data_IF_946783667380
#
_entry.id   IF_946783667380
#
_cell.length_a   1.000
_cell.length_b   1.000
_cell.length_c   1.000
_cell.angle_alpha   90.00
_cell.angle_beta   90.00
_cell.angle_gamma   90.00
#
_symmetry.space_group_name_H-M   'P 1'
#
loop_
_entity.id
_entity.type
_entity.pdbx_description
1 polymer ?
#
# COMPACT_ATOMS: atom_id res chain seq x y z
N UNK A 1 17.35 -26.99 23.59
CA UNK A 1 18.27 -27.20 22.64
C UNK A 1 19.02 -25.53 22.24
N UNK A 2 20.30 -25.40 22.18
CA UNK A 2 20.49 -24.25 21.88
C UNK A 2 20.58 -24.31 20.09
N UNK A 3 20.08 -23.11 19.35
CA UNK A 3 20.02 -23.31 17.90
C UNK A 3 21.51 -23.16 17.58
N UNK A 4 21.75 -24.04 16.50
CA UNK A 4 23.45 -24.36 15.80
C UNK A 4 23.85 -23.65 15.21
N UNK A 5 22.87 -23.54 14.08
CA UNK A 5 22.54 -22.46 12.54
C UNK A 5 21.63 -21.28 12.63
N UNK A 6 22.00 -19.92 12.13
CA UNK A 6 21.63 -18.98 11.99
C UNK A 6 21.38 -18.52 10.48
N UNK A 7 20.35 -18.35 10.19
CA UNK A 7 20.10 -17.24 8.84
C UNK A 7 21.07 -15.91 8.91
N UNK A 8 21.51 -15.66 7.48
CA UNK A 8 21.87 -14.59 7.48
C UNK A 8 21.39 -12.98 7.77
N UNK A 9 20.04 -13.18 8.17
CA UNK A 9 19.44 -12.30 8.68
C UNK A 9 19.46 -11.98 10.06
N UNK A 10 19.12 -13.07 10.87
CA UNK A 10 19.23 -13.37 12.15
C UNK A 10 20.94 -12.93 12.75
N UNK A 11 22.23 -13.88 11.90
CA UNK A 11 23.18 -13.43 12.12
C UNK A 11 23.72 -12.12 12.11
N UNK A 12 23.38 -11.18 10.53
CA UNK A 12 22.97 -9.69 11.14
C UNK A 12 23.34 -8.62 12.10
N UNK A 13 21.70 -9.35 12.62
CA UNK A 13 21.34 -8.85 13.86
C UNK A 13 22.08 -8.99 14.76
N UNK A 14 22.75 -10.14 15.42
CA UNK A 14 23.80 -10.77 16.28
C UNK A 14 24.73 -9.65 16.51
N UNK A 15 25.48 -9.34 14.85
CA UNK A 15 26.41 -8.65 14.42
C UNK A 15 25.86 -7.29 14.24
N UNK A 16 24.80 -6.33 14.89
CA UNK A 16 24.39 -5.25 14.65
C UNK A 16 24.84 -4.53 13.34
N UNK A 17 24.68 -5.69 11.78
CA UNK A 17 25.08 -5.04 10.75
C UNK A 17 24.28 -5.14 9.58
N UNK A 18 24.24 -4.85 8.78
CA UNK A 18 23.32 -4.96 7.69
C UNK A 18 23.43 -6.73 6.83
N UNK A 19 22.60 -7.38 6.47
CA UNK A 19 22.58 -8.34 6.30
C UNK A 19 23.52 -9.10 4.97
N UNK A 20 24.14 -7.69 3.76
CA UNK A 20 24.33 -7.60 3.00
C UNK A 20 26.06 -7.55 3.48
N UNK A 21 26.45 -6.69 4.38
CA UNK A 21 27.85 -6.35 5.42
C UNK A 21 28.21 -7.71 5.91
N UNK A 22 27.60 -8.46 6.80
CA UNK A 22 27.40 -9.76 7.27
C UNK A 22 27.86 -10.74 6.62
N UNK A 23 26.95 -11.07 4.94
CA UNK A 23 26.75 -12.00 3.80
C UNK A 23 28.58 -11.91 3.40
N UNK A 24 29.26 -10.63 3.07
CA UNK A 24 30.71 -10.26 2.95
C UNK A 24 31.68 -10.36 3.65
N UNK A 25 31.48 -9.97 4.94
CA UNK A 25 32.09 -10.22 6.29
C UNK A 25 32.41 -11.96 6.17
N UNK A 26 31.53 -13.04 6.08
CA UNK A 26 31.67 -14.22 6.34
C UNK A 26 31.71 -14.95 5.29
N UNK A 27 32.04 -14.38 4.39
CA UNK A 27 32.50 -15.21 3.05
C UNK A 27 34.28 -14.43 3.24
N UNK A 28 34.19 -13.35 3.79
CA UNK A 28 36.07 -13.11 3.97
C UNK A 28 36.52 -13.35 4.54
N UNK A 29 35.85 -14.44 6.05
CA UNK A 29 36.52 -15.29 7.21
C UNK A 29 35.96 -16.53 7.06
N UNK A 30 35.64 -17.02 6.02
CA UNK A 30 35.69 -18.59 5.65
C UNK A 30 34.61 -19.14 6.50
N UNK A 31 33.28 -18.77 7.56
CA UNK A 31 32.49 -19.36 7.89
C UNK A 31 31.94 -20.41 7.15
N UNK A 32 31.47 -21.60 8.09
CA UNK A 32 30.92 -22.68 7.63
C UNK A 32 29.34 -22.24 7.12
N UNK A 33 28.98 -22.54 6.49
CA UNK A 33 27.84 -22.12 5.81
C UNK A 33 26.64 -23.58 5.13
N UNK A 34 25.67 -23.70 5.43
CA UNK A 34 24.69 -24.84 4.92
C UNK A 34 23.44 -24.44 4.51
N UNK A 35 22.75 -24.78 3.34
CA UNK A 35 21.76 -24.61 3.01
C UNK A 35 20.84 -24.44 3.27
N UNK A 36 20.05 -23.63 3.38
CA UNK A 36 18.38 -23.97 3.93
C UNK A 36 17.33 -24.39 3.59
N UNK A 37 16.65 -25.37 4.24
CA UNK A 37 15.37 -26.42 3.57
C UNK A 37 14.48 -25.64 4.00
N UNK A 38 13.56 -25.51 2.74
CA UNK A 38 12.38 -24.53 2.42
C UNK A 38 12.34 -23.22 1.64
N UNK A 39 11.26 -22.98 1.32
CA UNK A 39 10.58 -21.75 0.69
C UNK A 39 11.98 -20.23 0.74
N UNK A 40 12.06 -20.17 -0.40
CA UNK A 40 13.29 -19.26 -0.40
C UNK A 40 14.45 -19.25 -0.57
N UNK A 41 14.88 -20.21 -0.53
CA UNK A 41 16.21 -20.48 -0.24
C UNK A 41 17.64 -19.54 0.75
N UNK A 42 18.68 -20.04 0.45
CA UNK A 42 19.73 -19.16 1.12
C UNK A 42 20.40 -19.93 1.50
N UNK A 43 20.95 -19.29 2.76
CA UNK A 43 22.73 -19.87 3.22
C UNK A 43 22.33 -19.12 4.82
N UNK A 44 22.63 -20.39 5.55
CA UNK A 44 22.89 -20.93 7.20
C UNK A 44 24.23 -20.60 7.57
N UNK A 45 24.43 -20.44 8.56
CA UNK A 45 25.65 -19.95 9.31
C UNK A 45 25.82 -20.36 10.66
N UNK A 46 26.85 -21.60 10.82
CA UNK A 46 27.15 -21.83 12.17
C UNK A 46 27.77 -21.13 13.34
N UNK A 47 27.39 -21.52 14.40
CA UNK A 47 27.45 -20.21 15.64
C UNK A 47 29.18 -20.46 16.02
N UNK A 48 29.52 -21.21 15.49
CA UNK A 48 30.83 -21.82 15.78
C UNK A 48 31.53 -21.00 15.49
N UNK A 49 31.10 -20.22 14.50
CA UNK A 49 31.92 -19.52 13.47
C UNK A 49 31.61 -18.40 13.77
N UNK A 50 30.85 -17.61 15.11
CA UNK A 50 30.71 -16.38 15.68
C UNK A 50 31.54 -15.80 17.13
N UNK A 51 32.04 -14.80 16.66
CA UNK A 51 33.10 -14.22 17.98
C UNK A 51 32.54 -14.08 19.00
N UNK A 52 33.55 -14.68 19.98
CA UNK A 52 32.93 -14.64 20.94
C UNK A 52 31.95 -13.93 22.02
N UNK A 53 32.27 -12.80 21.85
CA UNK A 53 31.14 -11.46 21.96
C UNK A 53 29.97 -11.70 21.42
N UNK A 54 29.29 -11.97 20.36
CA UNK A 54 28.40 -12.77 19.96
C UNK A 54 27.64 -13.79 20.63
N UNK A 55 28.47 -15.07 20.53
CA UNK A 55 28.25 -16.48 21.28
C UNK A 55 27.65 -15.99 22.77
N UNK A 56 28.55 -14.93 23.66
CA UNK A 56 27.88 -14.82 24.93
C UNK A 56 26.52 -13.39 24.36
N UNK A 57 26.12 -13.02 23.64
CA UNK A 57 24.80 -12.32 23.99
C UNK A 57 23.30 -13.05 23.21
N UNK A 58 24.02 -14.76 22.76
CA UNK A 58 23.05 -15.60 22.55
C UNK A 58 22.80 -16.15 23.71
N UNK A 59 23.80 -16.53 24.38
CA UNK A 59 23.58 -17.41 25.92
C UNK A 59 22.99 -16.41 26.98
N UNK A 60 22.71 -15.06 26.71
CA UNK A 60 21.93 -14.16 27.64
C UNK A 60 20.50 -14.19 27.28
N UNK A 61 20.41 -14.41 26.12
CA UNK A 61 18.81 -14.41 25.26
C UNK A 61 18.33 -15.82 26.66
N UNK A 62 16.96 -15.71 27.38
CA UNK A 62 16.48 -16.60 28.43
C UNK A 62 15.75 -17.01 27.24
N UNK A 63 15.34 -18.57 27.15
CA UNK A 63 14.72 -19.24 26.06
C UNK A 63 13.45 -18.58 26.74
N UNK A 64 12.42 -17.65 26.08
CA UNK A 64 11.02 -17.08 26.73
C UNK A 64 10.19 -18.56 26.10
N UNK A 65 9.85 -19.37 26.76
CA UNK A 65 9.02 -20.19 27.37
C UNK A 65 7.72 -19.46 28.36
N UNK A 66 6.20 -19.14 27.73
CA UNK A 66 5.23 -19.28 28.60
C UNK A 66 5.58 -18.21 30.35
N UNK A 67 5.37 -16.87 29.87
CA UNK A 67 4.46 -16.33 30.84
C UNK A 67 4.13 -14.82 29.92
N UNK A 68 2.36 -14.62 29.59
CA UNK A 68 1.96 -13.04 29.99
C UNK A 68 0.39 -13.57 29.61
N UNK A 69 0.14 -14.21 30.38
CA UNK A 69 -1.05 -14.37 31.58
C UNK A 69 -1.15 -13.37 32.02
N UNK A 70 -1.74 -11.99 31.61
CA UNK A 70 -2.39 -10.84 32.72
C UNK A 70 -2.37 -9.58 31.50
N UNK A 71 -3.29 -9.11 31.41
CA UNK A 71 -4.18 -8.08 30.51
C UNK A 71 -3.87 -6.79 29.82
N UNK A 72 -3.97 -7.56 28.24
CA UNK A 72 -3.84 -6.31 27.54
C UNK A 72 -5.01 -6.21 26.79
N UNK A 73 -5.82 -4.76 26.34
CA UNK A 73 -7.04 -5.22 26.03
C UNK A 73 -6.82 -5.66 24.65
N UNK A 74 -8.02 -6.51 24.02
CA UNK A 74 -7.42 -7.43 22.87
C UNK A 74 -7.13 -6.74 21.61
N UNK A 75 -5.86 -7.53 21.14
CA UNK A 75 -5.00 -6.70 20.11
C UNK A 75 -5.53 -7.93 18.74
N UNK A 76 -6.63 -7.92 18.91
CA UNK A 76 -7.58 -8.64 17.91
C UNK A 76 -7.72 -8.46 16.54
N UNK A 77 -7.89 -6.74 16.61
CA UNK A 77 -7.99 -5.89 15.24
C UNK A 77 -6.79 -5.77 14.79
N UNK A 78 -5.52 -5.38 15.29
CA UNK A 78 -4.54 -5.53 14.29
C UNK A 78 -3.90 -6.87 13.25
N UNK A 79 -4.41 -7.70 13.91
CA UNK A 79 -3.95 -9.60 13.34
C UNK A 79 -4.74 -9.46 12.13
N UNK A 80 -6.19 -9.23 12.18
CA UNK A 80 -7.21 -9.51 10.95
C UNK A 80 -7.16 -8.23 9.95
N UNK A 81 -6.45 -7.18 10.29
CA UNK A 81 -5.99 -6.24 9.80
C UNK A 81 -5.07 -6.47 8.35
N UNK A 82 -3.49 -6.86 8.89
CA UNK A 82 -2.78 -7.30 8.17
C UNK A 82 -2.89 -8.95 7.51
N UNK A 83 -4.21 -9.66 7.68
CA UNK A 83 -4.22 -10.93 7.22
C UNK A 83 -4.85 -10.34 5.95
N UNK A 84 -5.72 -9.05 6.08
CA UNK A 84 -7.02 -9.46 5.31
C UNK A 84 -6.10 -8.79 4.04
N UNK A 85 -4.84 -7.64 4.79
CA UNK A 85 -3.98 -7.02 3.55
C UNK A 85 -2.95 -7.95 2.99
N UNK A 86 -3.22 -9.23 3.38
CA UNK A 86 -2.07 -10.28 2.64
C UNK A 86 -3.12 -11.25 1.61
N UNK A 87 -4.28 -11.12 2.06
CA UNK A 87 -4.70 -12.10 1.33
C UNK A 87 -5.23 -11.71 -0.07
N UNK A 88 -5.89 -10.39 0.07
CA UNK A 88 -5.95 -9.49 -1.05
C UNK A 88 -4.76 -8.99 -2.01
N UNK A 89 -3.65 -9.61 -2.20
CA UNK A 89 -2.37 -9.71 -3.02
C UNK A 89 -2.24 -10.50 -4.56
N UNK A 90 -3.47 -11.40 -4.74
CA UNK A 90 -3.31 -12.07 -5.90
C UNK A 90 -4.14 -10.28 -6.72
N UNK A 91 -3.65 -10.64 -7.49
CA UNK A 91 -3.96 -9.09 -8.27
C UNK A 91 -5.76 -9.79 -9.42
N UNK A 92 -6.01 -10.41 -9.41
CA UNK A 92 -7.49 -10.90 -9.76
C UNK A 92 -8.68 -9.86 -8.54
N UNK A 93 -8.09 -10.73 -7.25
CA UNK A 93 -8.91 -10.35 -6.13
C UNK A 93 -9.08 -8.37 -6.20
N UNK A 94 -7.97 -8.16 -6.37
CA UNK A 94 -7.80 -6.64 -6.11
C UNK A 94 -8.38 -6.00 -7.60
N UNK A 95 -8.48 -6.48 -8.57
CA UNK A 95 -8.90 -6.10 -10.10
C UNK A 95 -10.66 -6.31 -9.47
N UNK A 96 -11.04 -7.62 -9.35
CA UNK A 96 -12.63 -7.90 -8.88
C UNK A 96 -12.67 -6.89 -8.27
N UNK A 97 -12.61 -6.46 -6.90
CA UNK A 97 -12.62 -5.76 -5.85
C UNK A 97 -13.09 -3.77 -6.63
N UNK A 98 -12.15 -3.61 -7.46
CA UNK A 98 -11.78 -2.20 -7.99
C UNK A 98 -13.30 -2.08 -9.56
N UNK A 99 -13.32 -3.61 -10.04
CA UNK A 99 -14.52 -3.58 -10.57
C UNK A 99 -15.79 -3.09 -9.71
N UNK A 100 -16.00 -4.03 -9.06
CA UNK A 100 -17.33 -3.67 -8.08
C UNK A 100 -17.08 -2.49 -7.42
N UNK A 101 -16.23 -1.78 -7.40
CA UNK A 101 -16.54 -0.41 -6.89
C UNK A 101 -16.63 0.76 -7.74
N UNK A 102 -16.33 0.41 -9.14
CA UNK A 102 -16.71 1.08 -9.96
C UNK A 102 -18.16 1.19 -10.05
N UNK A 103 -18.62 0.22 -10.00
CA UNK A 103 -20.45 0.66 -9.93
C UNK A 103 -20.80 1.52 -8.57
N UNK A 104 -19.92 1.57 -7.79
CA UNK A 104 -20.44 2.68 -6.85
C UNK A 104 -20.11 3.90 -6.79
N UNK A 105 -18.75 4.63 -7.89
CA UNK A 105 -18.73 5.65 -8.57
C UNK A 105 -19.60 6.70 -8.59
N UNK A 106 -20.27 7.72 -8.59
CA UNK A 106 -20.86 9.15 -8.69
C UNK A 106 -19.95 9.93 -9.11
N UNK A 107 -20.59 11.13 -9.49
CA UNK A 107 -20.65 12.58 -10.03
C UNK A 107 -19.35 12.36 -10.65
N UNK A 108 -18.56 13.39 -10.69
CA UNK A 108 -16.93 13.97 -11.25
C UNK A 108 -15.96 12.53 -11.75
N UNK A 109 -16.27 11.80 -10.30
CA UNK A 109 -15.27 10.19 -10.26
C UNK A 109 -16.07 9.36 -11.72
N UNK A 110 -16.90 8.97 -11.63
CA UNK A 110 -17.91 8.23 -12.65
C UNK A 110 -17.19 8.96 -13.77
N UNK A 111 -17.42 10.57 -13.98
CA UNK A 111 -16.95 11.06 -15.63
C UNK A 111 -15.53 10.64 -15.60
N UNK A 112 -14.56 11.05 -15.05
CA UNK A 112 -13.45 10.66 -15.57
C UNK A 112 -13.34 9.01 -15.31
N UNK A 113 -13.60 8.50 -15.02
CA UNK A 113 -13.54 6.97 -15.09
C UNK A 113 -14.12 6.78 -16.47
N UNK A 114 -15.04 6.91 -16.88
CA UNK A 114 -16.08 6.70 -17.74
C UNK A 114 -14.96 7.46 -19.04
N UNK A 115 -14.51 8.70 -18.98
CA UNK A 115 -13.66 9.17 -20.10
C UNK A 115 -12.48 8.33 -20.16
N UNK A 116 -11.84 8.22 -19.28
CA UNK A 116 -10.46 7.16 -19.68
C UNK A 116 -10.53 5.95 -20.33
N UNK A 117 -11.94 5.35 -20.11
CA UNK A 117 -12.66 3.86 -20.59
C UNK A 117 -12.74 4.22 -22.08
N UNK A 118 -13.60 5.26 -22.33
CA UNK A 118 -13.79 5.48 -23.41
C UNK A 118 -12.55 5.40 -24.34
N UNK A 119 -11.66 6.13 -24.01
CA UNK A 119 -9.75 6.29 -24.31
C UNK A 119 -9.39 4.81 -25.11
N UNK A 120 -9.57 4.25 -23.63
CA UNK A 120 -8.73 2.71 -24.02
C UNK A 120 -9.89 2.02 -24.79
N UNK A 121 -11.36 1.94 -24.78
CA UNK A 121 -11.78 1.19 -25.67
C UNK A 121 -11.16 1.88 -27.52
N UNK A 122 -11.26 3.20 -27.47
CA UNK A 122 -10.78 3.68 -28.81
C UNK A 122 -9.46 2.90 -29.09
N UNK A 123 -8.57 3.30 -28.53
CA UNK A 123 -7.39 2.73 -28.64
C UNK A 123 -7.04 1.38 -28.60
N UNK A 124 -8.10 0.25 -28.51
CA UNK A 124 -8.37 -1.41 -28.44
C UNK A 124 -9.03 -1.32 -30.41
N UNK A 125 -10.01 -0.47 -30.76
CA UNK A 125 -10.29 -0.30 -31.91
C UNK A 125 -9.33 0.23 -32.78
N UNK A 126 -8.45 0.97 -32.63
CA UNK A 126 -7.77 1.21 -33.68
C UNK A 126 -6.69 0.26 -33.40
N UNK A 127 -5.74 -0.37 -32.02
CA UNK A 127 -4.79 -1.46 -32.78
C UNK A 127 -5.78 -2.57 -33.39
N UNK A 128 -7.05 -2.72 -33.42
CA UNK A 128 -7.58 -3.59 -33.98
C UNK A 128 -7.43 -3.46 -35.64
N UNK A 129 -7.96 -1.95 -36.41
CA UNK A 129 -7.83 -2.00 -37.48
C UNK A 129 -6.45 -1.60 -37.99
N UNK A 130 -5.14 -1.30 -37.11
CA UNK A 130 -4.09 -1.02 -38.24
C UNK A 130 -3.42 -2.76 -38.37
N UNK A 131 -3.82 -3.98 -37.88
CA UNK A 131 -3.09 -5.37 -38.41
C UNK A 131 -2.38 -5.55 -38.41
N UNK A 132 -0.99 -5.08 -37.63
CA UNK A 132 0.13 -4.34 -38.16
C UNK A 132 0.98 -5.62 -37.95
N UNK A 133 1.32 -6.90 -39.08
CA UNK A 133 1.82 -7.66 -38.94
C UNK A 133 3.15 -7.99 -38.42
N UNK A 134 3.71 -6.92 -38.07
CA UNK A 134 5.63 -6.36 -37.53
C UNK A 134 5.49 -6.19 -36.00
N UNK A 135 4.42 -5.11 -35.06
CA UNK A 135 4.31 -5.06 -34.21
C UNK A 135 3.27 -6.18 -33.10
N UNK A 136 3.80 -5.98 -31.59
CA UNK A 136 2.70 -6.49 -30.86
C UNK A 136 1.58 -5.91 -30.61
N UNK A 137 0.43 -6.59 -30.69
CA UNK A 137 -0.85 -5.58 -30.62
C UNK A 137 -0.39 -5.23 -29.27
N UNK A 138 -1.00 -3.46 -28.88
CA UNK A 138 -1.53 -3.13 -28.30
C UNK A 138 0.07 -2.31 -27.53
N UNK A 139 1.14 -2.69 -28.26
CA UNK A 139 2.85 -2.56 -28.10
C UNK A 139 2.99 -1.40 -28.03
N UNK A 140 4.10 -0.69 -27.81
CA UNK A 140 4.98 0.70 -27.92
C UNK A 140 4.60 1.84 -28.69
N UNK A 141 4.55 0.98 -29.91
CA UNK A 141 4.43 1.00 -31.69
C UNK A 141 2.61 1.86 -31.46
N UNK A 142 1.58 1.47 -31.20
CA UNK A 142 0.69 0.95 -31.34
C UNK A 142 0.31 2.29 -30.25
N UNK A 143 0.76 2.33 -28.83
CA UNK A 143 0.86 3.77 -28.01
C UNK A 143 1.19 4.82 -28.70
N UNK A 144 1.97 5.25 -29.27
CA UNK A 144 2.90 6.39 -30.01
C UNK A 144 1.84 7.03 -31.08
N UNK A 145 1.43 5.88 -31.99
CA UNK A 145 1.25 6.41 -33.16
C UNK A 145 -0.46 6.69 -32.85
N UNK A 146 -1.45 5.71 -31.58
CA UNK A 146 -2.64 6.70 -31.49
C UNK A 146 -2.68 7.84 -30.44
N UNK A 147 -1.42 8.21 -29.64
CA UNK A 147 -1.41 9.55 -29.06
C UNK A 147 -1.11 10.64 -29.97
N UNK A 148 -0.71 10.42 -30.97
CA UNK A 148 -0.08 11.22 -32.11
C UNK A 148 -1.56 11.79 -33.17
N UNK A 149 -2.14 10.18 -33.25
CA UNK A 149 -3.71 10.65 -34.08
C UNK A 149 -4.83 11.02 -33.24
N UNK A 150 -4.39 11.29 -31.74
CA UNK A 150 -5.51 11.73 -30.87
C UNK A 150 -5.22 12.94 -30.45
N UNK A 151 -4.09 13.34 -30.41
CA UNK A 151 -3.37 14.92 -30.46
C UNK A 151 -4.10 15.51 -31.80
N UNK A 152 -3.89 15.03 -32.83
CA UNK A 152 -3.92 15.76 -33.82
C UNK A 152 -5.50 15.54 -34.15
N UNK A 153 -6.12 14.61 -33.60
CA UNK A 153 -7.75 14.79 -33.90
C UNK A 153 -8.33 13.96 -35.27
N UNK A 154 -7.83 12.95 -35.22
CA UNK A 154 -8.49 11.77 -36.15
C UNK A 154 -9.08 10.89 -35.34
N UNK A 155 -8.95 11.13 -34.80
CA UNK A 155 -9.40 9.62 -33.94
C UNK A 155 -10.77 11.09 -33.41
N UNK A 156 -12.50 10.87 -33.60
CA UNK A 156 -13.50 11.07 -32.86
C UNK A 156 -14.22 10.54 -32.03
N UNK A 157 -14.04 10.78 -30.54
CA UNK A 157 -14.39 10.24 -29.39
C UNK A 157 -14.71 11.87 -28.66
N UNK A 158 -16.15 12.19 -27.74
CA UNK A 158 -16.89 12.30 -26.59
C UNK A 158 -15.69 13.12 -25.79
N UNK A 159 -14.66 11.90 -25.63
CA UNK A 159 -13.87 11.85 -24.09
C UNK A 159 -12.81 12.64 -24.64
N UNK A 160 -12.75 13.62 -26.07
CA UNK A 160 -11.58 14.63 -25.81
C UNK A 160 -11.79 16.04 -25.75
N UNK A 161 -13.15 16.08 -25.39
CA UNK A 161 -13.45 17.87 -24.78
C UNK A 161 -12.94 17.39 -23.59
N UNK A 162 -12.89 16.09 -22.95
CA UNK A 162 -12.23 16.18 -21.18
C UNK A 162 -10.44 15.96 -21.23
N UNK A 163 -10.25 15.25 -22.32
CA UNK A 163 -8.48 14.78 -22.60
C UNK A 163 -8.27 15.31 -23.96
N UNK A 164 -8.10 16.63 -24.12
CA UNK A 164 -7.76 17.11 -25.34
C UNK A 164 -6.13 16.38 -25.93
N UNK A 165 -5.52 16.51 -24.90
CA UNK A 165 -3.69 15.88 -24.76
C UNK A 165 -3.67 14.43 -24.02
N UNK A 166 -3.15 13.61 -24.89
CA UNK A 166 -2.89 12.24 -24.64
C UNK A 166 -1.30 12.05 -24.52
N UNK A 167 -0.67 11.05 -23.62
CA UNK A 167 0.59 11.22 -24.55
C UNK A 167 0.66 9.13 -23.72
N UNK A 168 1.64 8.31 -25.01
CA UNK A 168 1.82 6.82 -24.68
C UNK A 168 2.34 6.52 -23.11
N UNK A 169 2.43 7.58 -22.08
CA UNK A 169 2.97 6.87 -20.97
C UNK A 169 1.58 6.89 -20.03
N UNK A 170 0.46 7.88 -20.33
CA UNK A 170 -0.31 7.91 -19.75
C UNK A 170 -1.25 6.74 -20.20
N UNK A 171 -1.27 6.28 -21.44
CA UNK A 171 -2.10 5.40 -21.71
C UNK A 171 -1.42 4.10 -20.96
N UNK A 172 -0.49 3.97 -21.05
CA UNK A 172 0.07 2.37 -20.86
C UNK A 172 0.15 2.43 -19.40
N UNK A 173 0.14 4.05 -18.68
CA UNK A 173 0.06 3.89 -16.92
C UNK A 173 -1.68 3.10 -16.90
N UNK A 174 -2.77 3.53 -17.38
CA UNK A 174 -4.19 3.40 -17.42
C UNK A 174 -4.62 1.70 -17.64
N UNK A 175 -3.88 1.62 -18.55
CA UNK A 175 -3.99 0.48 -19.36
C UNK A 175 -3.86 -0.88 -17.98
N UNK A 176 -2.43 -0.18 -17.32
CA UNK A 176 -1.51 -1.00 -15.94
C UNK A 176 -2.63 -0.90 -14.57
N UNK A 177 -3.06 0.31 -14.90
CA UNK A 177 -3.78 0.29 -13.02
C UNK A 177 -5.48 -0.13 -13.45
N UNK A 178 -5.91 -0.36 -14.77
CA UNK A 178 -6.82 -1.42 -15.03
C UNK A 178 -6.93 -2.67 -15.20
N UNK A 179 -5.77 -3.30 -15.64
CA UNK A 179 -5.40 -4.34 -15.26
C UNK A 179 -5.27 -4.87 -13.89
N UNK A 180 -4.53 -4.09 -13.07
CA UNK A 180 -4.10 -4.50 -11.63
C UNK A 180 -5.37 -4.17 -10.51
N UNK A 181 -5.89 -3.01 -10.79
CA UNK A 181 -6.84 -2.69 -9.62
C UNK A 181 -8.17 -2.72 -9.95
N UNK A 182 -8.55 -2.55 -11.22
CA UNK A 182 -10.01 -3.01 -11.90
C UNK A 182 -10.26 -1.10 -12.36
N UNK A 183 -11.48 -1.27 -12.36
CA UNK A 183 -12.28 0.03 -13.55
C UNK A 183 -11.98 1.40 -12.55
N UNK A 184 -12.34 1.13 -11.67
CA UNK A 184 -12.53 2.05 -9.82
C UNK A 184 -10.85 2.66 -10.27
N UNK A 185 -10.15 2.18 -10.50
CA UNK A 185 -8.53 3.25 -10.75
C UNK A 185 -8.47 3.83 -11.83
N UNK A 186 -9.13 3.72 -12.91
CA UNK A 186 -9.55 4.65 -13.57
C UNK A 186 -10.00 6.26 -13.23
N UNK A 187 -11.04 5.99 -12.23
CA UNK A 187 -11.50 7.19 -11.66
C UNK A 187 -9.86 8.29 -11.18
N UNK A 188 -8.95 7.58 -10.58
CA UNK A 188 -7.76 8.70 -10.34
C UNK A 188 -8.16 8.33 -8.40
N UNK A 189 -7.02 8.81 -7.77
CA UNK A 189 -6.60 8.68 -6.74
C UNK A 189 -7.40 9.95 -5.75
N UNK A 190 -8.57 10.40 -6.64
CA UNK A 190 -9.21 11.86 -5.97
C UNK A 190 -9.85 11.22 -4.45
N UNK A 191 -9.35 12.13 -3.27
CA UNK A 191 -10.40 11.87 -2.06
C UNK A 191 -9.39 10.96 -0.61
N UNK A 192 -7.77 11.05 -1.20
CA UNK A 192 -7.14 10.27 -0.28
C UNK A 192 -6.84 11.37 1.31
N UNK A 193 -7.74 12.15 0.87
CA UNK A 193 -7.28 12.83 2.73
C UNK A 193 -8.97 12.67 3.23
N UNK A 194 -9.64 12.82 2.59
CA UNK A 194 -11.05 12.09 3.52
C UNK A 194 -11.18 10.73 4.07
N UNK A 195 -11.45 11.01 5.75
CA UNK A 195 -11.25 9.82 6.39
C UNK A 195 -9.22 9.96 7.14
N UNK A 196 -8.82 10.94 6.46
CA UNK A 196 -6.85 10.79 6.58
C UNK A 196 -6.69 11.74 7.59
N UNK A 197 -7.74 12.30 8.05
CA UNK A 197 -7.15 13.38 9.56
C UNK A 197 -5.73 12.82 10.24
N UNK A 198 -4.99 13.24 11.02
CA UNK A 198 -4.39 12.91 11.64
C UNK A 198 -5.21 12.60 13.24
N UNK A 199 -6.40 13.32 13.42
CA UNK A 199 -7.63 12.77 14.28
C UNK A 199 -8.08 11.55 13.87
N UNK A 200 -8.59 11.29 12.72
CA UNK A 200 -9.14 10.27 12.36
C UNK A 200 -8.16 8.96 11.68
N UNK A 201 -7.19 9.00 12.07
CA UNK A 201 -5.47 8.09 12.45
C UNK A 201 -5.92 7.66 13.94
N UNK A 202 -6.26 7.96 14.80
CA UNK A 202 -6.12 7.64 16.44
C UNK A 202 -7.76 7.55 16.36
N UNK A 203 -7.79 6.47 16.50
CA UNK A 203 -9.19 6.02 17.13
C UNK A 203 -9.54 6.12 18.81
N UNK A 204 -8.80 6.28 19.46
CA UNK A 204 -9.11 7.00 20.78
C UNK A 204 -9.65 8.12 20.50
N UNK A 205 -9.07 9.59 19.94
CA UNK A 205 -9.83 10.58 19.66
C UNK A 205 -11.14 10.83 18.72
N UNK A 206 -11.28 10.15 17.54
CA UNK A 206 -12.40 9.60 16.91
C UNK A 206 -13.58 9.29 17.87
N UNK A 207 -13.42 8.25 19.17
CA UNK A 207 -14.31 7.73 20.08
C UNK A 207 -15.05 8.99 20.61
N UNK A 208 -13.97 9.15 20.94
CA UNK A 208 -14.15 10.58 22.26
C UNK A 208 -14.54 11.95 22.06
N UNK A 209 -14.64 11.87 20.43
CA UNK A 209 -15.60 13.06 19.58
C UNK A 209 -16.71 12.73 19.35
N UNK A 210 -17.00 11.44 18.75
CA UNK A 210 -18.41 11.08 18.81
C UNK A 210 -19.18 10.96 20.18
N UNK A 211 -18.48 10.39 21.07
CA UNK A 211 -19.42 10.53 22.39
C UNK A 211 -19.53 12.05 22.37
N UNK A 212 -18.86 13.39 22.36
CA UNK A 212 -19.12 14.64 22.53
C UNK A 212 -20.48 14.76 22.09
N UNK A 213 -20.05 14.96 21.03
CA UNK A 213 -21.08 15.03 19.28
C UNK A 213 -22.71 14.59 19.77
N UNK A 214 -22.47 13.24 20.29
CA UNK A 214 -24.00 12.44 21.12
C UNK A 214 -24.17 13.20 22.04
N UNK A 215 -23.30 13.49 23.02
CA UNK A 215 -24.11 14.06 24.09
C UNK A 215 -24.82 15.75 23.61
N UNK A 216 -23.72 16.04 22.87
CA UNK A 216 -23.89 17.83 22.76
C UNK A 216 -23.44 18.31 21.18
N UNK A 217 -24.66 17.97 20.42
CA UNK A 217 -24.52 17.91 19.09
C UNK A 217 -24.49 19.44 18.55
N UNK A 218 -24.69 20.73 19.30
CA UNK A 218 -24.30 21.68 18.26
C UNK A 218 -22.91 22.40 18.63
N UNK A 219 -22.35 21.08 19.85
CA UNK A 219 -20.74 21.35 19.93
C UNK A 219 -19.85 22.06 18.87
N UNK A 220 -19.41 23.56 19.69
CA UNK A 220 -18.27 24.48 18.37
C UNK A 220 -17.19 23.32 18.66
N UNK A 221 -15.91 23.79 17.11
CA UNK A 221 -15.03 23.43 17.29
C UNK A 221 -14.10 23.66 18.29
N UNK A 222 -14.72 24.86 18.11
CA UNK A 222 -13.45 25.26 19.67
C UNK A 222 -13.14 25.16 20.76
N UNK A 223 -14.79 24.57 21.16
CA UNK A 223 -15.19 23.80 22.45
C UNK A 223 -14.74 22.67 22.71
N UNK A 224 -14.78 21.90 21.49
CA UNK A 224 -14.24 20.09 21.01
C UNK A 224 -12.81 20.25 20.98
N UNK A 225 -12.12 21.43 20.64
CA UNK A 225 -10.32 20.97 20.95
C UNK A 225 -10.06 21.59 21.79
N UNK A 226 -10.77 22.32 23.16
CA UNK A 226 -10.37 22.54 23.98
C UNK A 226 -10.31 21.55 25.29
N UNK A 227 -11.41 20.86 24.91
CA UNK A 227 -11.97 19.98 25.77
C UNK A 227 -11.32 18.47 25.04
N UNK A 228 -10.25 18.23 23.96
CA UNK A 228 -9.37 16.95 23.84
C UNK A 228 -8.33 17.54 24.46
N UNK A 229 -7.39 18.84 24.40
CA UNK A 229 -6.08 19.40 25.18
C UNK A 229 -6.53 18.98 26.54
N UNK A 230 -7.65 19.54 27.48
CA UNK A 230 -7.36 19.19 28.71
C UNK A 230 -7.57 17.79 29.04
N UNK A 231 -8.24 16.88 28.38
CA UNK A 231 -8.36 15.27 28.25
C UNK A 231 -6.99 14.40 27.97
N UNK A 232 -6.23 15.04 26.97
CA UNK A 232 -5.22 14.10 26.28
C UNK A 232 -3.98 15.00 26.14
N UNK A 233 -3.89 15.89 26.67
CA UNK A 233 -2.82 17.05 26.56
C UNK A 233 -1.86 17.16 25.19
N UNK A 234 -2.87 17.31 24.04
CA UNK A 234 -2.24 16.81 22.85
C UNK A 234 -2.28 18.03 22.02
N UNK A 235 -0.88 18.60 22.11
CA UNK A 235 -0.66 19.82 21.74
C UNK A 235 -0.89 20.73 20.50
N UNK A 236 -1.11 19.60 19.01
CA UNK A 236 -1.30 20.26 17.90
C UNK A 236 -2.78 18.97 17.06
N UNK A 237 -3.22 19.36 17.12
CA UNK A 237 -4.78 19.21 16.29
C UNK A 237 -4.75 19.62 15.32
N UNK A 238 -4.54 20.11 14.42
CA UNK A 238 -5.01 20.22 12.73
C UNK A 238 -6.48 19.47 12.79
N UNK A 239 -7.25 20.32 11.74
CA UNK A 239 -8.38 21.10 11.96
C UNK A 239 -9.49 20.09 12.54
N UNK A 240 -9.95 19.88 13.76
CA UNK A 240 -11.31 19.62 14.52
C UNK A 240 -12.14 19.74 13.61
N UNK A 241 -12.46 21.58 12.94
CA UNK A 241 -13.60 21.75 12.32
C UNK A 241 -13.82 21.22 10.93
N UNK A 242 -12.78 20.57 10.14
CA UNK A 242 -13.02 19.28 9.74
C UNK A 242 -13.95 18.11 9.60
N UNK A 243 -13.38 17.86 10.91
CA UNK A 243 -13.66 16.33 11.54
C UNK A 243 -15.28 17.13 11.94
N UNK A 244 -15.79 17.55 12.42
CA UNK A 244 -16.81 17.96 13.21
C UNK A 244 -17.73 18.22 11.81
N UNK A 245 -17.25 18.93 11.11
CA UNK A 245 -18.40 18.93 9.70
C UNK A 245 -18.36 18.05 8.60
N UNK A 246 -18.33 16.38 9.22
CA UNK A 246 -18.46 15.11 8.31
C UNK A 246 -19.48 14.90 9.33
N UNK A 247 -19.80 14.96 10.81
CA UNK A 247 -20.74 14.18 10.91
C UNK A 247 -21.72 15.16 11.94
N UNK A 248 -22.20 16.59 11.68
CA UNK A 248 -23.20 17.48 11.50
C UNK A 248 -24.13 17.48 10.26
#
# INVERSE_FOLDING_TARGET
>A
MIKTWYSAKEAAGLHGMSKLGFIKMAKRKGYETRHRSGKGGGLEYRIDCFPVAVVAKIAEIPSYQADHLLTQPPLLLNKVQNQITVLSKSGELSKAEGDAKAAALDGKARLRMDTRLEVLRQFERYCAQENASHCKFGGKYHKAAFAIAWNKGEIASSARDLIPILSSDKLTRWRKQCQREGLARLAGKDGHRKGQTLIDTQPQLVAALKALLCVYPHVSPGIAHSWLIERYETQVLEPIRKFLFRYK
#
